data_IF_261306911819
#
_entry.id   IF_261306911819
#
_cell.length_a   1.000
_cell.length_b   1.000
_cell.length_c   1.000
_cell.angle_alpha   90.00
_cell.angle_beta   90.00
_cell.angle_gamma   90.00
#
_symmetry.space_group_name_H-M   'P 1'
#
loop_
_entity.id
_entity.type
_entity.pdbx_description
1 polymer ?
#
# COMPACT_ATOMS: atom_id res chain seq x y z
N UNK A 1 15.09 10.61 -21.10
CA UNK A 1 14.98 11.80 -20.75
C UNK A 1 13.59 12.24 -21.57
N UNK A 2 13.55 12.33 -22.81
CA UNK A 2 12.36 12.84 -23.47
C UNK A 2 11.00 12.23 -23.27
N UNK A 3 10.93 11.31 -22.86
CA UNK A 3 9.02 10.54 -22.35
C UNK A 3 9.09 11.21 -20.91
N UNK A 4 9.79 11.38 -19.97
CA UNK A 4 9.71 12.04 -18.90
C UNK A 4 9.39 13.97 -18.97
N UNK A 5 9.82 14.23 -19.61
CA UNK A 5 9.26 15.47 -20.42
C UNK A 5 8.27 15.68 -20.70
N UNK A 6 7.66 14.51 -21.48
CA UNK A 6 6.18 14.54 -22.06
C UNK A 6 5.46 14.13 -21.00
N UNK A 7 5.92 13.51 -20.49
CA UNK A 7 4.70 12.61 -19.08
C UNK A 7 4.48 14.03 -18.33
N UNK A 8 5.70 14.82 -18.08
CA UNK A 8 5.46 16.27 -17.42
C UNK A 8 4.36 17.32 -18.33
N UNK A 9 4.48 17.41 -19.23
CA UNK A 9 3.44 18.28 -20.08
C UNK A 9 2.39 17.20 -20.06
N UNK A 10 1.97 16.70 -20.31
CA UNK A 10 0.72 15.85 -19.57
C UNK A 10 -0.13 15.78 -19.00
N UNK A 11 1.09 16.25 -17.41
CA UNK A 11 -0.03 16.75 -16.22
C UNK A 11 0.20 18.20 -16.07
N UNK A 12 0.73 18.61 -16.81
CA UNK A 12 0.49 20.11 -16.92
C UNK A 12 -0.80 20.89 -17.85
N UNK A 13 -1.23 19.49 -18.85
CA UNK A 13 -2.31 19.55 -19.08
C UNK A 13 -3.54 18.80 -18.09
N UNK A 14 -3.33 18.33 -17.27
CA UNK A 14 -4.44 17.79 -16.35
C UNK A 14 -4.41 16.36 -16.61
N UNK A 15 -3.72 15.49 -17.70
CA UNK A 15 -3.89 14.41 -17.32
C UNK A 15 -3.57 13.60 -15.96
N UNK A 16 -3.83 12.61 -15.92
CA UNK A 16 -3.95 11.84 -14.91
C UNK A 16 -2.36 10.69 -14.93
N UNK A 17 -1.79 10.17 -14.17
CA UNK A 17 -0.50 9.27 -14.20
C UNK A 17 -1.66 7.78 -15.13
N UNK A 18 -2.43 7.73 -14.57
CA UNK A 18 -2.78 6.35 -15.86
C UNK A 18 -2.60 6.89 -17.00
N UNK A 19 -3.52 8.24 -17.15
CA UNK A 19 -3.47 8.90 -18.84
C UNK A 19 -2.19 9.22 -19.19
N UNK A 20 -1.53 9.82 -18.66
CA UNK A 20 -0.07 9.64 -19.35
C UNK A 20 0.47 8.86 -19.72
N UNK A 21 0.27 7.26 -18.59
CA UNK A 21 1.06 5.94 -19.21
C UNK A 21 0.57 5.52 -20.43
N UNK A 22 -0.75 5.55 -20.42
CA UNK A 22 -1.86 5.09 -21.88
C UNK A 22 -1.17 5.56 -22.54
N UNK A 23 -0.77 7.29 -23.21
CA UNK A 23 -0.97 8.14 -24.22
C UNK A 23 0.98 7.50 -24.27
N UNK A 24 2.02 7.47 -23.83
CA UNK A 24 3.35 7.63 -23.87
C UNK A 24 3.28 5.64 -24.48
N UNK A 25 2.67 4.98 -23.36
CA UNK A 25 2.79 2.99 -23.80
C UNK A 25 2.02 3.10 -25.41
N UNK A 26 1.46 3.58 -25.55
CA UNK A 26 0.46 3.76 -27.16
C UNK A 26 1.64 4.23 -28.50
N UNK A 27 2.20 5.27 -28.03
CA UNK A 27 3.04 5.93 -28.87
C UNK A 27 4.77 5.33 -29.28
N UNK A 28 5.04 4.58 -28.22
CA UNK A 28 5.78 4.39 -27.89
C UNK A 28 6.12 2.51 -28.47
N UNK A 29 5.14 1.95 -27.73
CA UNK A 29 5.15 0.53 -27.81
C UNK A 29 6.27 -0.09 -26.94
N UNK A 30 6.36 0.55 -25.71
CA UNK A 30 7.39 0.84 -24.68
C UNK A 30 6.74 0.52 -23.28
N UNK A 31 5.64 0.01 -23.13
CA UNK A 31 5.39 -0.05 -21.44
C UNK A 31 5.72 0.25 -19.99
N UNK A 32 6.63 -0.74 -19.77
CA UNK A 32 7.87 -0.63 -19.37
C UNK A 32 8.92 0.84 -18.97
N UNK A 33 8.99 1.08 -20.25
CA UNK A 33 9.74 2.29 -20.00
C UNK A 33 8.80 3.77 -20.14
N UNK A 34 7.28 3.59 -20.23
CA UNK A 34 6.40 4.76 -20.01
C UNK A 34 6.33 4.68 -18.56
N UNK A 35 6.32 3.75 -18.04
CA UNK A 35 5.54 3.64 -16.43
C UNK A 35 6.65 3.97 -16.05
N UNK A 36 8.29 3.51 -16.14
CA UNK A 36 8.98 4.42 -15.73
C UNK A 36 9.54 6.05 -15.87
N UNK A 37 8.69 6.48 -16.75
CA UNK A 37 9.18 7.77 -17.67
C UNK A 37 7.96 8.73 -16.38
N UNK A 38 6.62 7.95 -16.62
CA UNK A 38 5.57 8.86 -15.48
C UNK A 38 5.75 8.90 -14.11
N UNK A 39 6.67 7.89 -13.58
CA UNK A 39 7.07 7.64 -12.44
C UNK A 39 8.28 8.42 -12.05
N UNK A 40 9.15 9.02 -13.03
CA UNK A 40 10.89 9.76 -12.87
C UNK A 40 9.84 11.56 -13.32
N UNK A 41 8.66 11.33 -13.73
CA UNK A 41 8.07 12.85 -14.06
C UNK A 41 7.31 13.37 -12.75
N UNK A 42 6.45 12.21 -11.79
CA UNK A 42 6.63 12.22 -10.13
C UNK A 42 7.33 12.83 -9.62
N UNK A 43 8.45 12.64 -10.08
CA UNK A 43 9.51 12.77 -8.99
C UNK A 43 10.18 11.64 -8.32
N UNK A 44 8.87 10.08 -8.24
CA UNK A 44 9.44 8.70 -7.57
C UNK A 44 10.54 8.65 -7.67
N UNK A 45 11.23 8.35 -6.20
CA UNK A 45 12.63 7.58 -6.58
C UNK A 45 12.80 6.61 -7.39
N UNK A 46 14.05 5.94 -8.30
CA UNK A 46 14.39 5.36 -9.10
C UNK A 46 14.43 3.67 -8.37
N UNK A 47 14.72 3.88 -7.10
CA UNK A 47 14.76 3.16 -6.41
C UNK A 47 13.43 2.12 -6.20
N UNK A 48 12.33 3.30 -5.44
CA UNK A 48 10.98 2.62 -5.15
C UNK A 48 10.28 2.20 -6.95
N UNK A 49 10.68 3.00 -7.69
CA UNK A 49 9.92 2.70 -8.72
C UNK A 49 10.17 1.57 -9.38
N UNK A 50 11.69 1.48 -9.52
CA UNK A 50 11.98 -0.47 -9.53
C UNK A 50 11.31 -1.57 -9.04
N UNK A 51 11.00 -1.43 -7.68
CA UNK A 51 10.84 -2.18 -6.81
C UNK A 51 9.23 -2.33 -7.21
N UNK A 52 7.87 -1.65 -7.38
CA UNK A 52 6.97 -1.41 -7.57
C UNK A 52 6.52 -1.97 -8.98
N UNK A 53 7.64 -1.70 -9.91
CA UNK A 53 7.55 -2.10 -11.20
C UNK A 53 7.58 -3.52 -11.23
N UNK A 54 8.52 -4.28 -10.89
CA UNK A 54 8.94 -5.47 -10.55
C UNK A 54 7.65 -6.68 -9.76
N UNK A 55 7.39 -5.63 -8.95
CA UNK A 55 6.50 -6.33 -8.19
C UNK A 55 4.87 -6.83 -9.46
N UNK A 56 4.55 -5.82 -10.40
CA UNK A 56 3.84 -5.67 -11.29
C UNK A 56 3.92 -6.51 -12.82
N UNK A 57 5.54 -6.64 -13.06
CA UNK A 57 6.34 -6.60 -14.55
C UNK A 57 5.17 -7.93 -15.06
N UNK A 58 5.26 -9.10 -14.21
CA UNK A 58 4.87 -10.17 -15.14
C UNK A 58 3.56 -10.07 -15.64
N UNK A 59 2.84 -10.05 -14.72
CA UNK A 59 1.46 -9.10 -14.78
C UNK A 59 0.73 -8.46 -15.78
N UNK A 60 1.17 -7.56 -15.63
CA UNK A 60 1.04 -6.21 -16.61
C UNK A 60 1.83 -5.20 -17.19
N UNK A 61 3.35 -5.79 -17.72
CA UNK A 61 4.33 -4.97 -18.49
C UNK A 61 4.77 -6.23 -19.47
N UNK A 62 4.85 -7.09 -19.32
CA UNK A 62 5.79 -8.53 -19.73
C UNK A 62 5.18 -8.43 -21.04
N UNK A 63 3.56 -9.00 -20.85
CA UNK A 63 3.24 -9.18 -22.55
C UNK A 63 1.62 -8.34 -22.29
N UNK A 64 1.48 -7.24 -23.07
CA UNK A 64 0.52 -6.05 -22.99
C UNK A 64 -0.87 -6.86 -24.08
N UNK A 65 -1.11 -6.33 -23.71
CA UNK A 65 -2.75 -7.23 -24.37
C UNK A 65 -2.50 -5.61 -25.60
N UNK A 66 -2.88 -5.73 -27.05
CA UNK A 66 -3.52 -4.40 -27.88
C UNK A 66 -3.92 -4.06 -27.51
N UNK A 67 -3.99 -2.70 -27.58
CA UNK A 67 -5.19 -1.17 -27.29
C UNK A 67 -5.74 -1.42 -25.83
N UNK A 68 -4.86 -2.05 -25.04
CA UNK A 68 -4.74 -2.07 -23.27
C UNK A 68 -3.98 -1.43 -22.34
N UNK A 69 -4.03 -0.22 -23.36
CA UNK A 69 -2.83 0.56 -22.24
C UNK A 69 -3.62 1.79 -21.56
N UNK A 70 -4.94 1.93 -22.02
CA UNK A 70 -5.40 2.72 -20.44
C UNK A 70 -5.92 1.74 -19.44
N UNK A 71 -6.53 0.75 -19.48
CA UNK A 71 -6.62 -0.16 -18.29
C UNK A 71 -5.44 -0.46 -17.62
N UNK A 72 -4.71 -0.57 -18.33
CA UNK A 72 -3.25 -1.19 -17.77
C UNK A 72 -2.82 0.17 -16.69
N UNK A 73 -2.58 1.49 -17.23
CA UNK A 73 -2.47 2.49 -16.95
C UNK A 73 -3.23 2.44 -15.64
N UNK A 74 -4.51 2.20 -15.40
CA UNK A 74 -5.82 2.33 -14.31
C UNK A 74 -5.19 0.74 -13.52
N UNK A 75 -4.63 0.16 -13.92
CA UNK A 75 -4.42 -0.90 -12.44
C UNK A 75 -3.41 -0.26 -11.95
N UNK A 76 -2.37 0.34 -12.63
CA UNK A 76 -0.69 0.35 -12.19
C UNK A 76 -1.37 1.83 -10.91
N UNK A 77 -2.07 2.45 -11.69
CA UNK A 77 -2.30 3.61 -10.63
C UNK A 77 -2.98 2.76 -9.46
N UNK A 78 -3.96 1.64 -9.74
CA UNK A 78 -4.85 1.20 -8.42
C UNK A 78 -3.70 0.39 -7.84
N UNK A 79 -2.64 -0.24 -8.16
CA UNK A 79 -1.56 -0.84 -7.20
C UNK A 79 -0.46 0.48 -6.63
N UNK A 80 -0.80 1.69 -6.79
CA UNK A 80 -0.33 2.57 -6.52
C UNK A 80 1.18 2.52 -6.86
N UNK A 81 1.26 2.03 -7.62
CA UNK A 81 3.16 2.18 -9.05
C UNK A 81 3.12 3.69 -8.69
N UNK A 82 2.25 4.84 -9.23
CA UNK A 82 2.48 6.23 -9.40
C UNK A 82 2.04 6.82 -7.82
N UNK A 83 1.94 6.23 -7.03
CA UNK A 83 2.15 7.13 -5.64
C UNK A 83 2.94 8.18 -4.99
N UNK A 84 3.07 8.83 -5.17
CA UNK A 84 4.31 9.88 -4.45
C UNK A 84 4.87 9.52 -3.32
N UNK A 85 5.50 8.78 -3.18
CA UNK A 85 6.07 8.64 -1.53
C UNK A 85 6.15 9.75 -0.31
N UNK A 86 5.77 10.12 0.31
CA UNK A 86 5.96 10.97 1.18
C UNK A 86 7.22 10.75 2.52
N UNK A 87 7.97 11.51 2.50
CA UNK A 87 9.06 11.65 3.69
C UNK A 87 8.46 11.66 4.85
N UNK A 88 8.47 10.43 5.42
CA UNK A 88 7.96 10.01 6.85
C UNK A 88 9.12 10.84 7.88
N UNK A 89 8.40 11.34 8.91
CA UNK A 89 9.04 12.08 10.15
C UNK A 89 9.58 10.41 10.98
N UNK A 90 10.22 10.43 11.71
CA UNK A 90 10.43 9.60 13.12
C UNK A 90 9.16 9.42 13.73
N UNK A 91 8.83 10.33 14.18
CA UNK A 91 6.95 9.65 14.48
C UNK A 91 6.46 8.89 13.80
N UNK A 92 6.46 9.83 12.79
CA UNK A 92 5.26 8.60 11.50
C UNK A 92 6.11 7.33 11.00
N UNK A 93 7.24 7.09 11.09
CA UNK A 93 8.05 5.56 11.12
C UNK A 93 7.78 4.69 12.33
N UNK A 94 7.87 5.30 13.68
CA UNK A 94 7.40 4.68 14.72
C UNK A 94 6.10 3.90 14.87
N UNK A 95 5.23 5.23 14.40
CA UNK A 95 3.65 4.73 13.85
C UNK A 95 3.53 3.56 13.02
N UNK A 96 4.04 3.33 11.95
CA UNK A 96 4.18 2.65 11.14
C UNK A 96 4.40 1.02 11.71
N UNK A 97 5.50 1.19 12.12
CA UNK A 97 6.16 0.18 13.41
C UNK A 97 4.93 -0.10 13.86
N UNK A 98 4.34 0.33 14.94
CA UNK A 98 3.42 -0.29 15.83
C UNK A 98 2.11 -0.83 14.74
N UNK A 99 1.93 -0.17 13.67
CA UNK A 99 0.94 -0.92 12.59
C UNK A 99 1.19 -1.88 11.95
N UNK A 100 2.25 -2.28 11.72
CA UNK A 100 3.00 -3.61 11.47
C UNK A 100 2.59 -4.82 12.69
N UNK A 101 3.41 -4.25 13.61
CA UNK A 101 3.10 -4.97 14.68
C UNK A 101 1.74 -5.22 14.85
N UNK A 102 0.61 -4.61 14.53
CA UNK A 102 -0.64 -4.90 14.70
C UNK A 102 -1.24 -5.66 13.66
N UNK A 103 -0.67 -5.48 12.52
CA UNK A 103 -0.89 -6.58 11.82
C UNK A 103 -0.49 -7.48 11.67
N UNK A 104 0.58 -8.04 12.49
CA UNK A 104 1.10 -9.42 12.67
C UNK A 104 0.66 -10.06 14.03
N UNK A 105 -0.15 -9.44 14.71
CA UNK A 105 -1.10 -9.73 15.69
C UNK A 105 -2.32 -10.12 15.13
N UNK A 106 -2.53 -9.61 14.11
CA UNK A 106 -4.05 -10.11 13.86
C UNK A 106 -4.02 -11.26 13.21
N UNK A 107 -3.60 -11.92 12.94
CA UNK A 107 -3.71 -13.29 13.00
C UNK A 107 -3.74 -13.73 11.21
N UNK A 108 -3.79 -12.57 10.47
CA UNK A 108 -4.11 -12.72 8.69
C UNK A 108 -4.76 -11.56 8.42
N UNK A 109 -4.61 -10.81 7.06
CA UNK A 109 -5.11 -9.72 6.41
C UNK A 109 -5.43 -10.23 5.34
N UNK A 110 -6.89 -9.74 4.70
CA UNK A 110 -7.33 -9.95 3.27
C UNK A 110 -6.16 -9.34 2.34
N UNK A 111 -5.35 -9.95 1.21
CA UNK A 111 -4.86 -9.22 0.26
C UNK A 111 -5.03 -7.64 0.12
N UNK A 112 -6.25 -7.75 -0.26
CA UNK A 112 -7.00 -5.71 -0.58
C UNK A 112 -6.41 -5.06 0.30
N UNK A 113 -7.15 -5.47 1.64
CA UNK A 113 -6.58 -4.65 2.89
C UNK A 113 -4.93 -4.19 2.97
N UNK A 114 -4.16 -5.26 2.71
CA UNK A 114 -2.76 -5.19 3.05
C UNK A 114 -2.48 -4.28 1.69
N UNK A 115 -2.72 -4.20 0.77
CA UNK A 115 -2.52 -3.10 -0.44
C UNK A 115 -2.69 -1.82 -0.12
N UNK A 116 -4.05 -1.74 0.78
CA UNK A 116 -4.32 -0.39 0.85
C UNK A 116 -3.55 0.28 2.14
N UNK A 117 -3.23 -0.32 2.82
CA UNK A 117 -2.16 -0.37 4.42
C UNK A 117 -1.25 -0.18 3.31
N UNK A 118 -0.31 -0.61 2.35
CA UNK A 118 1.15 -0.10 2.03
C UNK A 118 1.04 0.98 1.03
N UNK A 119 -0.07 1.50 0.61
CA UNK A 119 -0.37 2.54 -0.26
C UNK A 119 -1.11 4.00 0.87
N UNK A 120 -1.49 4.06 2.10
CA UNK A 120 -1.56 4.45 3.28
C UNK A 120 -0.05 4.64 3.47
N UNK A 121 0.79 4.24 4.23
CA UNK A 121 2.10 4.03 4.87
C UNK A 121 2.89 4.85 3.60
N UNK A 122 2.70 4.06 2.60
CA UNK A 122 3.60 4.67 1.37
C UNK A 122 3.37 6.57 1.50
N UNK A 123 1.84 6.71 1.58
CA UNK A 123 1.66 8.18 1.23
C UNK A 123 1.72 8.88 2.45
N UNK A 124 1.98 8.23 3.50
CA UNK A 124 2.30 9.21 4.83
C UNK A 124 0.46 9.45 5.37
N UNK A 125 -0.32 8.85 4.92
CA UNK A 125 -2.12 9.29 5.39
C UNK A 125 -2.71 7.78 6.25
N UNK A 126 -1.26 8.11 7.73
CA UNK A 126 -1.39 7.27 8.69
C UNK A 126 -2.64 6.94 9.27
N UNK A 127 -3.46 8.10 9.22
CA UNK A 127 -4.72 8.59 10.16
C UNK A 127 -5.82 7.41 9.64
N UNK A 128 -5.77 7.50 8.34
CA UNK A 128 -6.90 6.16 7.58
C UNK A 128 -5.98 4.93 7.67
N UNK A 129 -5.27 4.65 7.53
CA UNK A 129 -4.59 3.46 7.86
C UNK A 129 -4.98 3.01 9.83
N UNK A 130 -4.74 3.94 10.42
CA UNK A 130 -5.48 3.58 11.70
C UNK A 130 -6.81 3.16 11.80
N UNK A 131 -7.65 4.23 11.14
CA UNK A 131 -8.90 4.10 11.20
C UNK A 131 -9.36 2.54 10.42
N UNK A 132 -9.07 1.86 9.20
CA UNK A 132 -9.06 1.14 8.62
C UNK A 132 -8.96 -0.46 9.85
N UNK A 133 -7.55 0.02 10.57
CA UNK A 133 -7.12 -1.33 11.59
C UNK A 133 -8.37 -1.25 12.50
N UNK A 134 -8.92 -0.04 13.26
CA UNK A 134 -9.56 -0.04 14.24
C UNK A 134 -11.31 -0.79 13.84
N UNK A 135 -11.42 -0.67 12.47
CA UNK A 135 -12.53 -1.20 12.13
C UNK A 135 -12.12 -2.78 12.09
N UNK A 136 -10.73 -3.18 11.59
CA UNK A 136 -10.88 -4.99 11.81
C UNK A 136 -10.66 -5.47 12.75
N UNK A 137 -10.87 -6.78 12.77
CA UNK A 137 -11.03 -7.72 14.26
C UNK A 137 -9.72 -8.45 14.32
N UNK A 138 -8.98 -9.03 14.89
CA UNK A 138 -8.07 -10.26 15.18
C UNK A 138 -9.20 -11.44 14.83
N UNK A 139 -8.44 -12.18 14.16
CA UNK A 139 -9.01 -13.66 13.98
C UNK A 139 -9.16 -14.58 15.05
N UNK A 140 -10.31 -14.78 16.11
CA UNK A 140 -10.17 -15.32 17.08
C UNK A 140 -9.21 -16.68 17.12
N UNK A 141 -8.60 -17.59 16.55
CA UNK A 141 -7.90 -18.59 16.63
C UNK A 141 -6.53 -18.48 16.15
N UNK A 142 -6.24 -17.36 15.79
CA UNK A 142 -4.90 -17.15 15.35
C UNK A 142 -4.19 -16.02 15.49
N UNK A 143 -5.20 -15.06 16.17
CA UNK A 143 -4.92 -13.29 16.44
C UNK A 143 -4.45 -13.49 17.62
N UNK A 144 -3.65 -12.45 18.08
CA UNK A 144 -3.38 -11.46 19.45
C UNK A 144 -3.72 -10.61 19.84
N UNK A 145 -5.70 -10.82 19.88
CA UNK A 145 -5.82 -9.56 20.29
C UNK A 145 -5.82 -8.45 21.11
N UNK A 146 -5.21 -9.12 22.15
CA UNK A 146 -4.38 -8.05 23.07
C UNK A 146 -3.19 -7.55 22.96
N UNK A 147 -1.81 -7.86 22.44
CA UNK A 147 -1.02 -7.48 21.57
C UNK A 147 -1.59 -6.83 20.29
N UNK A 148 -2.70 -7.00 19.61
CA UNK A 148 -3.16 -6.03 18.51
C UNK A 148 -3.94 -4.91 19.28
N UNK A 149 -4.48 -4.91 20.10
CA UNK A 149 -5.39 -3.43 20.82
C UNK A 149 -4.37 -2.87 21.24
N UNK A 150 -3.72 -3.14 22.13
CA UNK A 150 -2.23 -1.94 23.02
C UNK A 150 -1.26 -1.68 21.85
N UNK A 151 -0.84 -2.18 21.07
CA UNK A 151 -0.46 -1.92 19.39
C UNK A 151 -1.15 -0.87 18.64
N UNK A 152 -2.42 -0.87 18.59
CA UNK A 152 -3.24 0.30 18.09
C UNK A 152 -3.41 1.26 19.02
N UNK A 153 -3.26 0.94 20.47
CA UNK A 153 -3.78 2.88 21.12
C UNK A 153 -2.46 3.40 21.11
N UNK A 154 -1.33 2.54 21.35
CA UNK A 154 0.11 3.11 21.47
C UNK A 154 0.16 4.15 19.92
N UNK A 155 -0.10 3.45 18.90
CA UNK A 155 -0.38 4.02 17.74
C UNK A 155 -1.35 5.48 17.37
N UNK A 156 -2.53 5.29 17.71
CA UNK A 156 -3.52 5.91 18.23
C UNK A 156 -2.68 7.29 19.10
N UNK A 157 -2.40 7.16 20.40
CA UNK A 157 -1.59 7.81 20.74
C UNK A 157 -0.65 8.88 20.48
N UNK A 158 0.53 8.39 19.95
CA UNK A 158 1.37 8.79 19.32
C UNK A 158 0.99 9.69 17.76
N UNK A 159 0.24 9.10 16.90
CA UNK A 159 -0.47 9.98 15.91
C UNK A 159 -1.20 11.67 16.87
N UNK A 160 -1.80 11.52 17.80
CA UNK A 160 -2.55 12.44 18.61
C UNK A 160 -1.58 13.51 18.89
N UNK A 161 -0.56 13.26 19.56
CA UNK A 161 0.67 14.07 20.07
C UNK A 161 1.56 14.63 18.82
N UNK A 162 0.97 14.35 17.64
CA UNK A 162 1.75 15.06 16.12
C UNK A 162 1.11 17.25 16.58
N UNK A 163 2.18 17.32 17.21
CA UNK A 163 1.34 19.19 16.80
C UNK A 163 1.03 19.23 14.71
N UNK A 164 -0.51 19.64 14.68
CA UNK A 164 -0.69 20.33 14.22
C UNK A 164 0.18 21.24 13.05
N UNK A 165 0.61 21.70 11.91
CA UNK A 165 1.58 22.93 12.09
C UNK A 165 0.51 24.06 11.93
N UNK A 166 0.87 25.26 12.91
CA UNK A 166 -0.07 26.13 12.85
C UNK A 166 0.38 26.77 11.69
N UNK A 167 -0.80 27.94 11.37
CA UNK A 167 -0.33 28.52 10.00
C UNK A 167 0.52 29.65 10.61
N UNK A 168 1.98 29.95 10.19
CA UNK A 168 2.76 30.48 10.45
C UNK A 168 1.89 32.13 10.39
N UNK A 169 1.44 32.77 11.49
CA UNK A 169 1.05 34.53 11.38
C UNK A 169 2.23 35.12 10.54
N UNK A 170 1.57 35.41 9.24
CA UNK A 170 2.46 36.50 8.59
C UNK A 170 2.26 37.86 9.24
N UNK A 171 2.66 38.63 10.10
CA UNK A 171 2.21 39.51 10.10
C UNK A 171 2.34 40.80 8.98
N UNK A 172 1.78 41.34 8.73
CA UNK A 172 1.71 42.50 7.38
C UNK A 172 1.85 43.61 8.22
N UNK A 173 3.55 44.00 8.45
CA UNK A 173 3.91 45.29 8.54
C UNK A 173 2.80 46.05 7.70
N UNK A 174 2.51 47.42 8.57
CA UNK A 174 1.73 48.29 8.42
C UNK A 174 2.20 49.47 7.74
N UNK A 175 1.82 49.52 6.14
CA UNK A 175 2.58 51.17 5.45
C UNK A 175 1.35 50.99 4.35
N UNK A 176 0.82 52.61 4.89
CA UNK A 176 0.63 53.39 4.03
C UNK A 176 -0.49 53.03 2.95
N UNK A 177 -1.64 53.22 3.17
CA UNK A 177 -3.16 53.65 1.84
C UNK A 177 -2.69 54.62 1.11
N UNK A 178 -2.85 54.55 0.20
CA UNK A 178 -3.65 55.79 -0.65
C UNK A 178 -5.03 55.46 -1.01
N UNK A 179 -6.27 56.50 -0.63
CA UNK A 179 -7.20 56.42 -0.80
C UNK A 179 -7.76 56.47 -2.76
N UNK A 180 -9.00 55.74 -2.30
CA UNK A 180 -9.44 55.57 -3.98
C UNK A 180 -11.18 56.38 -3.49
N UNK A 181 -11.39 57.40 -4.97
CA UNK A 181 -12.14 58.38 -5.09
C UNK A 181 -14.06 57.90 -4.87
N UNK A 182 -14.81 58.73 -4.32
CA UNK A 182 -16.43 58.17 -4.58
C UNK A 182 -16.99 58.62 -5.63
N UNK A 183 -18.07 57.85 -5.85
CA UNK A 183 -19.38 58.03 -6.22
C UNK A 183 -19.88 56.90 -6.99
N UNK A 184 -21.12 56.72 -7.84
CA UNK A 184 -22.57 57.22 -6.86
C UNK A 184 -23.41 55.70 -6.60
N UNK A 185 -24.36 56.12 -5.79
CA UNK A 185 -25.44 55.55 -5.54
C UNK A 185 -26.43 54.40 -6.51
N UNK A 186 -26.29 52.77 -6.30
CA UNK A 186 -27.48 52.14 -7.12
C UNK A 186 -28.24 51.61 -6.25
N UNK A 187 -29.98 51.81 -6.53
CA UNK A 187 -30.93 50.89 -6.21
C UNK A 187 -31.01 49.84 -5.09
N UNK A 188 -31.52 50.19 -3.97
CA UNK A 188 -32.28 48.99 -3.37
C UNK A 188 -33.01 47.93 -4.21
N UNK A 189 -32.10 46.83 -3.67
CA UNK A 189 -33.47 45.68 -3.99
C UNK A 189 -33.55 44.72 -2.83
N UNK A 190 -34.65 44.64 -2.12
CA UNK A 190 -34.99 43.81 -1.05
C UNK A 190 -34.46 42.62 -0.73
N UNK A 191 -33.80 42.53 -0.02
CA UNK A 191 -33.18 40.94 0.79
C UNK A 191 -34.07 40.42 1.51
N UNK A 192 -33.97 39.20 1.05
CA UNK A 192 -34.30 37.59 1.74
C UNK A 192 -33.37 37.45 2.51
N UNK A 193 -33.90 36.82 3.86
CA UNK A 193 -32.62 36.46 4.76
C UNK A 193 -32.19 35.02 4.12
N UNK A 194 -30.92 34.60 3.47
CA UNK A 194 -30.36 32.75 3.30
C UNK A 194 -30.72 32.76 4.70
N UNK A 195 -31.47 31.25 5.34
CA UNK A 195 -31.36 30.07 6.02
C UNK A 195 -30.24 29.72 6.09
N UNK A 196 -29.06 30.30 6.91
CA UNK A 196 -27.80 29.53 7.10
C UNK A 196 -28.54 28.30 7.68
N UNK A 197 -28.68 26.90 6.50
CA UNK A 197 -27.65 25.83 6.88
C UNK A 197 -26.11 25.73 6.76
N UNK A 198 -25.45 25.86 8.01
CA UNK A 198 -24.67 25.12 7.70
C UNK A 198 -24.34 23.91 8.19
N UNK A 199 -23.32 22.90 7.07
CA UNK A 199 -23.74 21.28 7.18
C UNK A 199 -23.16 21.21 8.36
N UNK A 200 -23.80 20.32 9.25
CA UNK A 200 -22.95 19.89 10.24
C UNK A 200 -21.06 19.48 10.33
N UNK A 201 -20.21 20.24 11.10
CA UNK A 201 -19.36 19.75 10.98
C UNK A 201 -18.87 18.61 10.99
N UNK A 202 -18.41 17.81 9.91
CA UNK A 202 -18.31 16.09 10.46
C UNK A 202 -16.86 16.45 11.03
N UNK A 203 -16.47 16.15 12.22
CA UNK A 203 -15.10 15.54 13.05
C UNK A 203 -14.19 15.64 12.06
N UNK A 204 -13.26 16.47 12.20
CA UNK A 204 -11.93 16.17 11.61
C UNK A 204 -11.18 14.95 12.05
N UNK A 205 -10.65 14.10 11.11
CA UNK A 205 -9.99 12.96 11.07
C UNK A 205 -9.18 12.32 12.37
N UNK A 206 -8.87 13.59 13.15
CA UNK A 206 -7.85 13.61 14.21
C UNK A 206 -8.73 13.37 15.48
N UNK A 207 -9.74 13.99 15.28
CA UNK A 207 -11.04 14.24 16.33
C UNK A 207 -11.61 12.28 16.32
N UNK A 208 -11.93 12.01 15.09
CA UNK A 208 -12.26 10.62 15.00
C UNK A 208 -11.19 9.13 15.67
N UNK A 209 -10.32 9.60 15.78
CA UNK A 209 -8.85 8.72 15.92
C UNK A 209 -9.25 9.15 17.59
N UNK A 210 -9.22 10.52 18.25
CA UNK A 210 -9.20 10.59 19.82
C UNK A 210 -10.57 9.44 19.99
N UNK A 211 -11.85 9.99 19.25
CA UNK A 211 -12.60 8.98 19.75
C UNK A 211 -13.04 7.28 20.07
N UNK A 212 -12.58 6.96 18.99
CA UNK A 212 -11.76 5.84 17.88
C UNK A 212 -11.16 5.16 19.61
N UNK A 213 -9.96 5.93 20.39
CA UNK A 213 -9.08 5.50 21.34
C UNK A 213 -10.35 5.69 22.57
N UNK A 214 -11.05 6.39 22.46
CA UNK A 214 -11.95 5.99 24.12
C UNK A 214 -13.02 5.38 23.83
N UNK A 215 -13.57 4.92 22.50
CA UNK A 215 -14.39 4.00 22.66
C UNK A 215 -13.81 2.24 22.43
N UNK A 216 -12.44 2.03 22.62
CA UNK A 216 -11.64 1.08 23.06
C UNK A 216 -11.88 0.35 24.41
N UNK A 217 -13.10 -0.50 24.72
CA UNK A 217 -13.47 -1.09 25.59
C UNK A 217 -12.35 -1.24 26.17
N UNK A 218 -11.88 -1.71 27.58
CA UNK A 218 -10.73 -2.68 27.95
C UNK A 218 -11.79 -4.00 28.14
N UNK A 219 -12.56 -3.91 28.34
CA UNK A 219 -13.59 -5.11 28.16
C UNK A 219 -13.55 -5.97 27.04
N UNK A 220 -13.24 -5.65 25.57
CA UNK A 220 -13.10 -6.20 24.81
C UNK A 220 -11.83 -6.97 24.69
N UNK A 221 -10.71 -6.36 25.44
CA UNK A 221 -9.41 -7.05 25.54
C UNK A 221 -9.85 -8.55 26.60
N UNK A 222 -10.58 -8.44 27.44
CA UNK A 222 -10.75 -9.88 28.31
C UNK A 222 -12.25 -10.61 27.84
N UNK A 223 -12.89 -10.42 27.05
CA UNK A 223 -14.00 -11.62 26.65
C UNK A 223 -13.06 -12.03 25.43
N UNK A 224 -12.28 -11.45 23.86
CA UNK A 224 -11.51 -12.24 23.75
C UNK A 224 -10.88 -13.19 23.93
N UNK A 225 -9.94 -13.33 25.27
CA UNK A 225 -9.08 -14.03 25.82
C UNK A 225 -10.38 -14.58 26.97
N UNK A 226 -11.34 -14.50 27.47
CA UNK A 226 -12.38 -15.51 28.12
C UNK A 226 -13.28 -16.54 26.72
N UNK A 227 -13.14 -16.27 25.75
CA UNK A 227 -13.61 -17.17 24.40
C UNK A 227 -12.55 -17.77 23.82
N UNK A 228 -10.91 -17.61 24.10
CA UNK A 228 -10.62 -18.39 23.84
C UNK A 228 -10.35 -19.79 24.37
N UNK A 229 -10.18 -19.26 25.46
CA UNK A 229 -10.13 -20.58 27.06
C UNK A 229 -11.21 -21.00 27.38
N UNK A 230 -12.43 -20.86 27.03
CA UNK A 230 -13.60 -21.73 27.36
C UNK A 230 -13.76 -22.85 26.19
N UNK A 231 -13.45 -22.63 24.91
CA UNK A 231 -13.05 -23.89 24.02
C UNK A 231 -12.18 -24.45 24.20
N UNK A 232 -10.91 -24.15 25.31
CA UNK A 232 -10.06 -25.38 25.16
C UNK A 232 -10.21 -26.19 26.28
N UNK A 233 -11.30 -26.17 26.98
CA UNK A 233 -11.49 -27.00 28.06
C UNK A 233 -12.52 -28.04 27.97
N UNK A 234 -13.43 -27.48 27.25
CA UNK A 234 -14.81 -28.39 26.53
C UNK A 234 -14.16 -29.09 25.33
N UNK A 235 -13.06 -29.25 25.05
CA UNK A 235 -12.28 -30.50 24.30
C UNK A 235 -11.81 -32.01 25.33
N UNK A 236 -11.63 -31.25 26.46
CA UNK A 236 -11.01 -32.12 27.44
C UNK A 236 -11.83 -33.16 28.26
N UNK A 237 -13.48 -32.83 28.30
CA UNK A 237 -14.30 -33.63 28.90
C UNK A 237 -14.97 -34.63 28.45
N UNK A 238 -14.98 -35.13 27.24
CA UNK A 238 -15.44 -36.28 26.52
C UNK A 238 -14.73 -37.17 25.78
N UNK A 239 -13.71 -38.12 26.59
CA UNK A 239 -12.98 -39.07 26.37
C UNK A 239 -12.27 -39.54 27.57
N UNK A 240 -13.24 -40.37 28.38
CA UNK A 240 -12.92 -41.82 28.60
C UNK A 240 -14.26 -42.53 29.78
N UNK A 241 -14.20 -43.56 28.91
CA UNK A 241 -15.27 -44.66 29.83
C UNK A 241 -14.66 -45.80 28.87
N UNK A 242 -13.69 -46.59 29.50
CA UNK A 242 -13.09 -48.08 30.03
C UNK A 242 -14.34 -48.96 29.58
N UNK A 243 -14.88 -49.94 29.20
CA UNK A 243 -13.81 -51.15 29.05
C UNK A 243 -14.91 -52.27 27.97
N UNK A 244 -14.35 -53.94 27.99
CA UNK A 244 -12.93 -54.43 26.96
C UNK A 244 -13.29 -55.04 26.27
N UNK A 245 -12.35 -55.57 25.59
CA UNK A 245 -11.75 -57.08 25.67
C UNK A 245 -12.80 -57.87 24.51
N UNK A 246 -12.03 -58.36 22.94
CA UNK A 246 -11.55 -59.73 22.65
C UNK A 246 -10.29 -59.85 22.00
N UNK A 247 -9.82 -61.05 21.85
CA UNK A 247 -8.54 -61.39 21.88
C UNK A 247 -8.34 -61.89 19.87
N UNK A 248 -7.09 -61.35 19.35
CA UNK A 248 -6.58 -61.79 18.18
C UNK A 248 -5.38 -61.12 18.05
N UNK A 249 -4.09 -61.43 18.38
CA UNK A 249 -3.18 -62.55 17.91
C UNK A 249 -3.10 -62.57 15.98
N UNK A 250 -2.19 -62.05 15.45
CA UNK A 250 -1.12 -61.96 14.68
C UNK A 250 -0.24 -61.65 14.08
N UNK A 251 1.15 -62.18 14.06
CA UNK A 251 2.42 -61.82 14.09
C UNK A 251 2.72 -60.84 12.59
N UNK A 252 3.80 -59.94 12.83
CA UNK A 252 4.23 -59.76 12.03
C UNK A 252 5.16 -60.18 10.66
N UNK A 253 5.08 -59.97 9.52
CA UNK A 253 5.65 -60.34 8.24
C UNK A 253 6.93 -59.69 7.48
N UNK A 254 8.31 -59.64 8.08
CA UNK A 254 8.78 -59.06 7.26
C UNK A 254 8.91 -59.63 6.22
N UNK A 255 9.08 -58.84 5.32
CA UNK A 255 10.44 -59.77 4.15
C UNK A 255 10.66 -57.94 3.38
N UNK A 256 12.22 -57.90 3.22
CA UNK A 256 13.26 -57.76 2.74
C UNK A 256 12.70 -57.74 1.01
N UNK A 257 12.90 -56.41 0.16
CA UNK A 257 13.16 -56.31 -0.96
C UNK A 257 14.05 -54.73 -1.48
N UNK A 258 15.09 -54.71 -1.45
CA UNK A 258 16.32 -54.63 -2.14
C UNK A 258 16.39 -53.34 -3.73
N UNK A 259 16.69 -52.96 -3.87
CA UNK A 259 17.52 -52.52 -4.79
C UNK A 259 16.77 -51.72 -6.11
N UNK A 260 17.86 -50.69 -6.48
CA UNK A 260 18.27 -49.62 -7.54
C UNK A 260 18.47 -48.19 -7.47
N UNK A 261 19.22 -47.74 -7.15
CA UNK A 261 20.55 -47.78 -7.55
C UNK A 261 20.15 -47.09 -9.08
N UNK A 262 20.71 -45.62 -9.24
CA UNK A 262 21.07 -44.59 -10.20
C UNK A 262 21.09 -43.22 -9.62
N UNK A 263 22.45 -43.15 -9.37
CA UNK A 263 23.47 -42.41 -8.78
C UNK A 263 23.86 -41.93 -10.67
N UNK A 264 23.79 -41.04 -11.72
CA UNK A 264 25.09 -40.29 -12.53
C UNK A 264 25.09 -38.78 -12.34
N UNK A 265 26.06 -38.60 -12.89
CA UNK A 265 27.14 -37.62 -12.32
C UNK A 265 27.42 -36.21 -13.20
N UNK A 266 28.04 -35.03 -12.78
CA UNK A 266 28.50 -34.16 -13.52
C UNK A 266 29.36 -34.37 -14.53
N UNK A 267 29.05 -33.26 -15.42
CA UNK A 267 30.01 -32.99 -16.98
C UNK A 267 29.71 -32.02 -17.45
N UNK A 268 30.38 -30.54 -16.98
CA UNK A 268 31.80 -30.23 -17.32
C UNK A 268 32.13 -29.53 -18.11
N UNK A 269 32.15 -28.55 -18.85
CA UNK A 269 32.69 -28.20 -20.33
C UNK A 269 32.66 -28.20 -21.36
N UNK A 270 32.62 -26.98 -22.28
CA UNK A 270 32.37 -26.52 -23.57
C UNK A 270 32.39 -25.58 -24.20
N UNK A 271 33.30 -24.57 -23.94
CA UNK A 271 34.14 -23.59 -24.86
C UNK A 271 35.99 -24.26 -25.15
N UNK A 272 36.24 -23.73 -25.99
CA UNK A 272 36.49 -22.54 -26.91
C UNK A 272 36.59 -22.96 -28.19
N UNK A 273 36.41 -21.91 -29.22
CA UNK A 273 37.57 -21.50 -30.57
C UNK A 273 36.69 -21.26 -31.30
N UNK A 274 36.72 -19.22 -31.66
CA UNK A 274 37.47 -19.13 -32.16
C UNK A 274 37.81 -18.94 -33.44
N UNK A 275 37.94 -17.45 -34.23
CA UNK A 275 38.36 -16.97 -36.25
C UNK A 275 37.36 -16.68 -36.03
N UNK A 276 37.19 -15.68 -37.18
CA UNK A 276 38.07 -14.35 -37.53
C UNK A 276 37.20 -13.05 -37.59
N UNK A 277 37.67 -11.78 -37.08
CA UNK A 277 38.69 -10.95 -37.63
C UNK A 277 37.82 -10.74 -38.77
N UNK A 278 37.52 -9.88 -39.34
CA UNK A 278 37.84 -8.78 -40.59
C UNK A 278 37.21 -7.50 -40.45
N UNK A 279 36.99 -6.58 -40.23
CA UNK A 279 37.45 -5.32 -40.53
C UNK A 279 36.30 -4.22 -40.68
N UNK A 280 35.90 -3.53 -40.28
CA UNK A 280 35.61 -2.09 -41.11
C UNK A 280 36.43 -1.12 -42.40
N UNK A 281 35.93 -0.13 -42.88
CA UNK A 281 34.61 0.30 -43.58
C UNK A 281 35.03 1.61 -44.96
N UNK A 282 34.22 1.55 -45.44
CA UNK A 282 34.63 3.13 -46.64
C UNK A 282 33.17 3.53 -46.67
N UNK A 283 32.87 4.77 -46.46
CA UNK A 283 31.83 5.82 -46.80
C UNK A 283 32.15 6.34 -48.55
N UNK A 284 31.43 7.31 -49.02
CA UNK A 284 31.36 8.11 -49.87
C UNK A 284 30.34 7.74 -51.36
N UNK A 285 29.50 7.86 -52.31
CA UNK A 285 29.44 9.52 -52.47
C UNK A 285 27.94 9.56 -53.17
N UNK A 286 27.42 10.85 -53.40
CA UNK A 286 26.09 11.26 -54.27
C UNK A 286 26.19 11.11 -55.50
N UNK A 287 24.56 11.57 -56.01
CA UNK A 287 24.88 12.48 -56.91
C UNK A 287 22.73 12.83 -56.62
#
# INVERSE_FOLDING_TARGET
MRLALTARHLFDTGATPAQAYATLARRTHAPLRSARAVCTALGIPATETTRRLNDCHDALLANPRPNSEADTGELLEALGVFDIPKPLTPTELAVIDLFLTAVDAMGGIRPGHQHGLHRWFTTGNLTTAYLSLTAAHPIPRTGNPTLYWTTLIQAGELLTTTPTPTPASNTPSTAAAPTPPKRPARKRRKSTPPTSCAPPKLPSQLERVVEVIRTIDPRRMHDADARAVGHQQDGALHGHRHAPGVHADHRPRDADRRHRGRERPNGRAGQPRHQHQRCHPHPDDPR
#
